data_IF_377346653767
#
_entry.id   IF_377346653767
#
_cell.length_a   1.000
_cell.length_b   1.000
_cell.length_c   1.000
_cell.angle_alpha   90.00
_cell.angle_beta   90.00
_cell.angle_gamma   90.00
#
_symmetry.space_group_name_H-M   'P 1'
#
loop_
_entity.id
_entity.type
_entity.pdbx_description
1 polymer ?
#
# COMPACT_ATOMS: atom_id res chain seq x y z
N UNK A 1 7.33 7.90 2.02
CA UNK A 1 6.60 9.56 1.48
C UNK A 1 5.58 9.01 0.98
N UNK A 2 5.79 8.71 -0.32
CA UNK A 2 4.58 8.72 -1.12
C UNK A 2 3.37 8.67 -0.65
N UNK A 3 2.67 7.54 0.43
CA UNK A 3 1.81 7.51 1.05
C UNK A 3 0.89 8.87 2.28
N UNK A 4 1.96 9.38 2.66
CA UNK A 4 1.31 10.33 3.56
C UNK A 4 1.00 11.91 3.01
N UNK A 5 2.00 12.24 1.49
CA UNK A 5 1.79 12.95 0.72
C UNK A 5 0.56 12.88 -0.21
N UNK A 6 0.06 11.48 -0.53
CA UNK A 6 -1.29 11.30 -1.24
C UNK A 6 -2.38 11.62 -0.38
N UNK A 7 -2.02 11.06 1.16
CA UNK A 7 -2.78 11.37 2.18
C UNK A 7 -3.26 13.71 2.30
N UNK A 8 -2.21 13.55 2.25
CA UNK A 8 -2.25 14.93 2.63
C UNK A 8 -2.77 15.91 2.25
N UNK A 9 -2.94 15.36 -0.08
CA UNK A 9 -3.45 16.25 -0.71
C UNK A 9 -5.05 15.79 -1.25
N UNK A 10 -5.54 14.67 -1.02
CA UNK A 10 -6.71 13.97 -1.03
C UNK A 10 -7.43 13.97 0.16
N UNK A 11 -6.84 14.02 1.04
CA UNK A 11 -7.79 13.64 2.62
C UNK A 11 -7.45 12.42 2.89
N UNK A 12 -7.68 11.79 3.85
CA UNK A 12 -7.91 10.33 4.34
C UNK A 12 -8.59 9.64 3.68
N UNK A 13 -9.88 9.85 3.29
CA UNK A 13 -10.81 9.38 2.89
C UNK A 13 -10.68 9.10 1.72
N UNK A 14 -10.31 9.61 1.05
CA UNK A 14 -9.56 9.28 -1.02
C UNK A 14 -8.43 8.91 -1.07
N UNK A 15 -7.40 9.61 -0.23
CA UNK A 15 -5.69 9.39 -0.03
C UNK A 15 -5.51 7.74 -0.08
N UNK A 16 -6.30 6.95 0.99
CA UNK A 16 -6.12 5.95 1.65
C UNK A 16 -6.60 4.92 0.72
N UNK A 17 -7.77 4.90 -0.20
CA UNK A 17 -8.28 4.08 -0.88
C UNK A 17 -7.10 4.19 -2.69
N UNK A 18 -6.70 5.35 -2.73
CA UNK A 18 -5.92 5.60 -3.75
C UNK A 18 -4.45 5.07 -3.95
N UNK A 19 -4.21 4.82 -2.45
CA UNK A 19 -3.05 3.53 -2.12
C UNK A 19 -3.06 2.62 -2.12
N UNK A 20 -4.30 2.43 -1.10
CA UNK A 20 -4.51 0.74 -1.80
C UNK A 20 -4.84 0.42 -3.45
N UNK A 21 -5.21 1.13 -4.24
CA UNK A 21 -5.57 0.76 -5.36
C UNK A 21 -3.80 0.79 -6.42
N UNK A 22 -3.00 1.68 -5.82
CA UNK A 22 -1.68 1.96 -6.42
C UNK A 22 -0.86 0.46 -5.47
N UNK A 23 -1.29 -0.18 -4.44
CA UNK A 23 -0.27 -1.52 -3.86
C UNK A 23 -0.72 -2.36 -4.03
N UNK A 24 -2.34 -2.56 -5.08
CA UNK A 24 -2.87 -3.88 -5.72
C UNK A 24 -2.22 -3.74 -6.70
N UNK A 25 -2.42 -2.76 -7.49
CA UNK A 25 -1.51 -3.03 -9.00
C UNK A 25 0.20 -3.16 -8.76
N UNK A 26 0.69 -2.85 -7.75
CA UNK A 26 2.05 -3.13 -7.93
C UNK A 26 2.20 -4.61 -7.50
N UNK A 27 1.33 -4.96 -6.22
CA UNK A 27 1.75 -6.93 -6.48
C UNK A 27 1.82 -7.52 -7.04
N UNK A 28 1.24 -7.34 -8.66
CA UNK A 28 1.24 -8.14 -9.91
C UNK A 28 2.91 -8.36 -10.25
N UNK A 29 3.54 -7.55 -10.10
CA UNK A 29 5.41 -7.63 -9.87
C UNK A 29 5.60 -8.51 -8.68
N UNK A 30 4.84 -8.97 -8.15
CA UNK A 30 5.43 -9.77 -6.75
C UNK A 30 5.18 -11.46 -7.17
N UNK A 31 6.11 -12.37 -7.08
CA UNK A 31 5.93 -13.44 -7.34
C UNK A 31 4.54 -14.23 -6.67
N UNK A 32 4.49 -13.78 -5.19
CA UNK A 32 3.02 -14.04 -4.17
C UNK A 32 1.96 -12.81 -4.36
N UNK A 33 1.64 -12.73 -5.43
CA UNK A 33 0.56 -11.79 -6.31
C UNK A 33 -0.65 -11.91 -4.86
N UNK A 34 -1.03 -12.82 -4.52
CA UNK A 34 -2.50 -13.03 -3.86
C UNK A 34 -2.17 -12.42 -2.80
N UNK A 35 -0.93 -12.57 -1.88
CA UNK A 35 -0.72 -12.75 -0.75
C UNK A 35 -0.07 -10.93 -0.51
N UNK A 36 0.01 -10.22 -1.46
CA UNK A 36 0.65 -9.33 -1.11
C UNK A 36 -0.37 -8.44 -1.51
N UNK A 37 -1.31 -8.66 -2.68
CA UNK A 37 -2.40 -7.45 -3.05
C UNK A 37 -3.29 -7.58 -1.27
N UNK A 38 -3.74 -9.02 -1.15
CA UNK A 38 -4.32 -8.76 0.24
C UNK A 38 -3.60 -8.03 1.07
N UNK A 39 -2.58 -8.37 0.94
CA UNK A 39 -1.69 -6.97 2.22
C UNK A 39 -2.51 -5.21 2.22
N UNK A 40 -2.04 -5.65 1.05
CA UNK A 40 -1.98 -3.90 0.71
C UNK A 40 -3.50 -3.31 0.36
N UNK A 41 -4.79 -4.34 0.35
CA UNK A 41 -6.32 -3.81 0.30
C UNK A 41 -6.34 -3.65 1.71
N UNK A 42 -5.74 -3.43 2.87
CA UNK A 42 -5.63 -3.86 4.20
C UNK A 42 -5.03 -2.76 5.07
N UNK A 43 -4.33 -1.59 4.29
CA UNK A 43 -3.64 -0.97 4.63
C UNK A 43 -4.42 0.51 5.09
N UNK A 44 -4.31 1.28 6.01
CA UNK A 44 -4.74 2.76 6.49
C UNK A 44 -4.34 3.11 6.84
N UNK A 45 -2.86 2.74 6.79
CA UNK A 45 -1.65 3.85 7.49
C UNK A 45 -0.16 4.23 6.89
N UNK A 46 0.31 4.93 6.55
CA UNK A 46 1.26 5.05 6.29
C UNK A 46 2.47 3.73 7.18
N UNK A 47 2.20 3.59 8.50
CA UNK A 47 2.29 2.56 9.47
C UNK A 47 2.46 1.31 8.46
N UNK A 48 1.26 1.04 7.90
CA UNK A 48 0.78 -0.31 7.04
C UNK A 48 1.37 -0.60 6.18
N UNK A 49 1.63 0.25 5.45
CA UNK A 49 2.28 0.36 4.01
C UNK A 49 3.65 -0.16 4.25
N UNK A 50 4.30 0.76 5.04
CA UNK A 50 5.91 0.25 5.57
C UNK A 50 5.50 -1.44 6.09
N UNK A 51 4.90 -1.71 6.87
CA UNK A 51 5.08 -3.06 7.59
C UNK A 51 4.58 -4.19 5.95
N UNK A 52 3.99 -3.46 4.86
CA UNK A 52 3.51 -4.50 3.80
C UNK A 52 4.88 -4.48 3.07
N UNK A 53 5.81 -2.79 2.76
CA UNK A 53 6.89 -3.50 2.22
C UNK A 53 8.30 -3.83 3.03
N UNK A 54 8.46 -3.53 4.61
CA UNK A 54 9.32 -4.78 5.25
C UNK A 54 9.18 -6.00 4.84
N UNK A 55 7.86 -6.27 4.80
CA UNK A 55 7.57 -7.55 5.06
C UNK A 55 7.76 -8.54 3.76
N UNK A 56 7.23 -8.05 2.46
CA UNK A 56 7.79 -8.85 1.24
C UNK A 56 8.92 -7.79 0.51
N UNK A 57 9.39 -7.12 0.97
CA UNK A 57 10.39 -6.11 -0.89
C UNK A 57 11.76 -6.27 0.38
N UNK A 58 11.59 -5.60 1.55
CA UNK A 58 12.97 -5.78 2.57
C UNK A 58 13.52 -6.81 2.52
N UNK A 59 14.56 -7.40 2.08
CA UNK A 59 15.55 -8.66 2.48
C UNK A 59 16.79 -7.90 2.64
#
# INVERSE_FOLDING_TARGET
EHFARTVAFYGERRGVPVMRGFGVRYARLHPEVDLVRQAFARVKSPDDWKAVMDRWYEN
#
